data_IF_861358051661
#
_entry.id   IF_861358051661
#
_cell.length_a   1.000
_cell.length_b   1.000
_cell.length_c   1.000
_cell.angle_alpha   90.00
_cell.angle_beta   90.00
_cell.angle_gamma   90.00
#
_symmetry.space_group_name_H-M   'P 1'
#
loop_
_entity.id
_entity.type
_entity.pdbx_description
1 polymer ?
#
# COMPACT_ATOMS: atom_id res chain seq x y z
N UNK A 1 2.65 31.95 21.40
CA UNK A 1 2.45 30.23 21.62
C UNK A 1 2.64 29.03 20.76
N UNK A 2 4.19 28.99 19.90
CA UNK A 2 3.96 27.94 19.13
C UNK A 2 5.48 27.60 19.29
N UNK A 3 5.76 26.68 19.98
CA UNK A 3 7.15 25.90 20.04
C UNK A 3 6.42 24.08 20.03
N UNK A 4 6.47 24.37 18.25
CA UNK A 4 6.21 22.48 17.76
C UNK A 4 7.07 22.01 17.94
N UNK A 5 7.27 20.76 18.98
CA UNK A 5 8.81 19.74 19.21
C UNK A 5 8.79 19.14 17.87
N UNK A 6 10.08 19.76 17.47
CA UNK A 6 10.21 18.94 15.56
C UNK A 6 10.63 17.47 15.46
N UNK A 7 11.22 17.21 17.35
CA UNK A 7 11.66 15.53 17.22
C UNK A 7 10.14 14.97 17.77
N UNK A 8 9.43 15.01 18.30
CA UNK A 8 8.65 14.08 18.19
C UNK A 8 7.85 14.01 17.47
N UNK A 9 7.40 14.93 16.27
CA UNK A 9 6.81 14.81 15.02
C UNK A 9 7.36 14.19 14.16
N UNK A 10 9.63 13.94 14.10
CA UNK A 10 9.35 13.01 13.44
C UNK A 10 9.71 11.47 13.72
N UNK A 11 9.67 11.21 14.93
CA UNK A 11 9.56 9.96 15.85
C UNK A 11 7.76 9.12 15.37
N UNK A 12 7.13 10.48 15.77
CA UNK A 12 5.94 9.69 15.52
C UNK A 12 5.06 9.08 13.60
N UNK A 13 6.10 9.49 13.04
CA UNK A 13 5.74 9.65 11.50
C UNK A 13 7.24 8.56 11.24
N UNK A 14 7.78 8.45 11.92
CA UNK A 14 8.71 7.36 11.61
C UNK A 14 8.02 6.07 12.03
N UNK A 15 7.14 6.00 12.98
CA UNK A 15 6.72 4.11 14.34
C UNK A 15 5.56 4.53 13.54
N UNK A 16 4.85 5.59 12.78
CA UNK A 16 3.55 5.05 11.66
C UNK A 16 3.45 4.62 10.11
N UNK A 17 5.44 5.07 9.99
CA UNK A 17 5.46 4.65 8.88
C UNK A 17 5.94 2.86 8.99
N UNK A 18 6.85 2.78 9.99
CA UNK A 18 6.99 1.22 10.69
C UNK A 18 6.21 0.36 10.61
N UNK A 19 4.73 0.84 11.51
CA UNK A 19 3.39 0.29 11.27
C UNK A 19 2.92 0.15 10.61
N UNK A 20 3.19 0.47 9.45
CA UNK A 20 2.61 0.89 8.44
C UNK A 20 3.12 -0.63 6.95
N UNK A 21 4.39 -0.47 7.32
CA UNK A 21 4.95 -1.48 6.64
C UNK A 21 5.03 -2.74 7.69
N UNK A 22 4.94 -3.20 8.48
CA UNK A 22 4.82 -4.28 9.30
C UNK A 22 3.32 -4.64 8.81
N UNK A 23 2.33 -4.06 9.18
CA UNK A 23 1.02 -4.68 9.03
C UNK A 23 1.15 -4.69 7.20
N UNK A 24 1.45 -4.08 6.23
CA UNK A 24 1.83 -4.50 5.11
C UNK A 24 2.33 -5.84 4.54
N UNK A 25 3.58 -5.98 5.39
CA UNK A 25 4.40 -6.74 4.79
C UNK A 25 3.73 -8.07 6.16
N UNK A 26 3.07 -8.17 7.33
CA UNK A 26 2.46 -9.31 7.50
C UNK A 26 1.49 -9.83 6.87
N UNK A 27 0.35 -8.55 6.20
CA UNK A 27 -1.15 -9.15 5.05
C UNK A 27 -0.02 -10.01 4.34
N UNK A 28 1.25 -9.37 3.51
CA UNK A 28 1.91 -9.98 2.28
C UNK A 28 2.11 -11.47 2.82
N UNK A 29 2.20 -11.47 4.22
CA UNK A 29 3.30 -12.76 4.60
C UNK A 29 2.27 -13.84 5.05
N UNK A 30 0.78 -13.27 5.34
CA UNK A 30 -0.07 -14.24 5.70
C UNK A 30 -0.36 -15.51 4.67
N UNK A 31 -0.13 -15.28 3.70
CA UNK A 31 -0.31 -16.27 2.87
C UNK A 31 1.29 -17.24 2.60
N UNK A 32 2.14 -17.06 3.30
CA UNK A 32 3.82 -17.63 2.99
C UNK A 32 3.13 -18.55 5.00
N UNK A 33 2.84 -18.21 6.15
CA UNK A 33 2.33 -18.38 7.38
C UNK A 33 1.94 -19.86 7.66
N UNK A 34 0.70 -20.28 6.91
CA UNK A 34 0.12 -21.08 6.68
C UNK A 34 0.53 -22.81 7.29
N UNK A 35 2.14 -22.71 6.91
CA UNK A 35 2.99 -24.02 7.04
C UNK A 35 3.80 -23.48 8.39
N UNK A 36 3.21 -23.26 9.47
CA UNK A 36 4.36 -23.11 10.45
C UNK A 36 3.42 -24.31 11.53
N UNK A 37 3.63 -25.47 11.42
CA UNK A 37 3.17 -26.31 12.43
C UNK A 37 3.40 -26.09 13.72
N UNK A 38 1.91 -26.06 14.23
CA UNK A 38 2.16 -25.80 15.72
C UNK A 38 2.84 -26.35 16.47
N UNK A 39 3.61 -26.23 17.58
CA UNK A 39 4.46 -27.25 18.18
C UNK A 39 3.45 -28.14 19.09
N UNK A 40 3.73 -29.31 18.92
CA UNK A 40 3.11 -30.28 19.13
C UNK A 40 2.38 -30.61 20.54
N UNK A 41 3.36 -29.68 21.35
CA UNK A 41 2.61 -30.05 23.12
C UNK A 41 1.67 -28.63 22.86
N UNK A 42 1.44 -27.90 22.11
CA UNK A 42 0.20 -26.62 22.28
C UNK A 42 -0.99 -27.24 21.52
N UNK A 43 -1.23 -28.27 21.43
CA UNK A 43 -2.40 -28.88 20.27
C UNK A 43 -3.43 -29.74 21.29
N UNK A 44 -3.23 -30.17 22.83
CA UNK A 44 -4.04 -31.01 23.32
C UNK A 44 -4.85 -30.02 24.44
N UNK A 45 -4.75 -28.67 24.16
CA UNK A 45 -5.65 -27.57 24.97
C UNK A 45 -6.56 -26.78 24.57
N UNK A 46 -6.65 -27.00 22.60
CA UNK A 46 -7.66 -26.01 22.06
C UNK A 46 -8.86 -26.65 21.95
N UNK A 47 -9.77 -25.77 22.26
CA UNK A 47 -11.18 -25.66 22.14
C UNK A 47 -11.45 -26.47 20.61
N UNK A 48 -12.48 -27.18 20.65
CA UNK A 48 -12.66 -27.81 18.84
C UNK A 48 -13.10 -27.10 17.94
N UNK A 49 -12.01 -26.79 17.11
CA UNK A 49 -12.64 -25.56 16.12
C UNK A 49 -13.34 -26.24 14.67
N UNK A 50 -14.69 -27.32 15.17
CA UNK A 50 -15.41 -27.47 14.31
C UNK A 50 -16.03 -26.04 13.57
N UNK A 51 -15.37 -25.26 12.77
CA UNK A 51 -16.10 -24.32 11.68
C UNK A 51 -14.91 -23.04 11.13
N UNK A 52 -14.04 -23.52 10.87
CA UNK A 52 -12.62 -23.30 10.36
C UNK A 52 -13.59 -23.09 8.80
N UNK A 53 -14.20 -22.61 8.20
CA UNK A 53 -14.32 -22.01 6.83
C UNK A 53 -12.93 -21.47 6.39
N UNK A 54 -12.63 -22.25 5.36
CA UNK A 54 -11.21 -22.11 4.74
C UNK A 54 -11.44 -20.38 4.09
N UNK A 55 -11.14 -19.58 4.97
CA UNK A 55 -11.15 -17.82 4.60
C UNK A 55 -9.82 -17.95 3.64
N UNK A 56 -10.17 -18.11 2.20
CA UNK A 56 -9.06 -17.70 1.22
C UNK A 56 -9.27 -16.24 0.88
N UNK A 57 -8.75 -15.80 1.56
CA UNK A 57 -8.77 -14.05 1.51
C UNK A 57 -8.33 -13.42 2.92
N UNK A 58 -7.82 -12.28 2.23
CA UNK A 58 -7.33 -11.44 3.38
C UNK A 58 -9.06 -10.81 4.04
N UNK A 59 -9.32 -10.25 5.43
CA UNK A 59 -10.62 -9.93 5.86
C UNK A 59 -11.08 -8.33 5.80
N UNK A 60 -12.20 -8.42 5.30
CA UNK A 60 -12.94 -7.53 4.56
C UNK A 60 -12.62 -5.92 6.05
N UNK A 61 -12.32 -6.49 7.46
CA UNK A 61 -11.68 -5.64 8.30
C UNK A 61 -10.53 -5.03 7.65
N UNK A 62 -9.60 -6.09 7.69
CA UNK A 62 -8.26 -5.75 7.12
C UNK A 62 -8.05 -4.95 6.24
N UNK A 63 -8.80 -5.01 5.53
CA UNK A 63 -8.86 -4.28 4.24
C UNK A 63 -9.17 -2.85 4.10
N UNK A 64 -10.17 -2.45 4.85
CA UNK A 64 -10.53 -1.44 5.46
C UNK A 64 -9.67 -0.52 5.78
N UNK A 65 -8.86 -1.20 7.08
CA UNK A 65 -8.15 -0.80 7.95
C UNK A 65 -6.54 -0.33 7.28
N UNK A 66 -6.14 -1.19 6.14
CA UNK A 66 -4.87 -0.74 5.01
C UNK A 66 -5.55 0.36 4.55
N UNK A 67 -6.81 0.87 3.61
CA UNK A 67 -7.36 1.45 2.69
C UNK A 67 -6.66 3.14 4.08
N UNK A 68 -7.38 2.97 5.19
CA UNK A 68 -7.51 3.52 6.53
C UNK A 68 -6.33 4.76 6.49
N UNK A 69 -5.49 3.30 7.04
CA UNK A 69 -3.71 3.64 7.03
C UNK A 69 -2.93 4.41 6.24
N UNK A 70 -3.48 4.11 4.80
CA UNK A 70 -3.13 4.75 3.68
C UNK A 70 -3.73 5.59 3.43
N UNK A 71 -4.46 6.57 3.72
CA UNK A 71 -5.14 7.56 3.39
C UNK A 71 -4.74 8.59 4.38
N UNK A 72 -5.00 7.92 5.66
CA UNK A 72 -3.90 8.76 6.96
C UNK A 72 -2.46 9.05 6.93
N UNK A 73 -1.60 8.39 6.32
CA UNK A 73 -0.56 8.28 5.73
C UNK A 73 -0.19 9.50 4.66
N UNK A 74 -1.08 9.76 3.83
CA UNK A 74 -0.78 10.58 2.68
C UNK A 74 -1.21 11.37 3.19
N UNK A 75 -2.56 12.25 3.81
CA UNK A 75 -2.44 13.14 4.65
C UNK A 75 -1.25 13.77 5.85
N UNK A 76 -0.71 12.54 6.33
CA UNK A 76 -0.13 13.35 7.07
C UNK A 76 2.02 13.17 6.51
N UNK A 77 1.62 12.59 5.47
CA UNK A 77 3.05 12.99 4.97
C UNK A 77 3.13 14.06 2.95
N UNK A 78 2.68 13.53 2.39
CA UNK A 78 2.37 14.23 1.06
C UNK A 78 1.57 15.30 1.25
N UNK A 79 0.54 15.34 1.50
CA UNK A 79 -0.46 16.52 1.04
C UNK A 79 0.36 17.84 2.25
N UNK A 80 1.00 17.60 3.19
CA UNK A 80 1.89 18.75 3.52
C UNK A 80 3.50 19.31 2.66
N UNK A 81 3.53 18.46 2.24
CA UNK A 81 5.04 18.17 1.47
C UNK A 81 6.15 17.84 1.79
N UNK A 82 5.56 16.70 2.56
CA UNK A 82 7.05 15.64 3.31
C UNK A 82 7.15 14.61 2.53
N UNK A 83 8.42 14.11 2.24
CA UNK A 83 8.53 12.74 1.62
C UNK A 83 7.84 11.67 2.89
N UNK A 84 7.78 10.41 2.32
CA UNK A 84 7.66 9.22 2.56
C UNK A 84 9.57 8.37 2.08
N UNK A 85 9.62 8.08 3.27
CA UNK A 85 10.96 7.98 3.00
C UNK A 85 11.76 6.40 2.32
N UNK A 86 12.04 6.20 1.12
CA UNK A 86 12.03 4.80 0.99
C UNK A 86 12.84 3.47 1.75
N UNK A 87 13.55 3.88 2.87
CA UNK A 87 13.57 3.19 3.91
C UNK A 87 13.02 2.67 5.05
N UNK A 88 12.05 3.54 5.23
CA UNK A 88 10.63 3.01 6.09
C UNK A 88 9.61 2.62 5.17
N UNK A 89 9.40 3.14 4.19
CA UNK A 89 8.25 2.33 3.22
C UNK A 89 8.95 2.34 1.72
N UNK A 90 8.81 1.84 1.00
CA UNK A 90 8.75 1.31 -0.73
C UNK A 90 7.72 1.00 -1.22
N UNK A 91 6.82 2.35 -1.76
CA UNK A 91 5.40 1.96 -2.01
C UNK A 91 5.86 1.06 -3.53
N UNK A 92 6.79 1.14 -4.34
CA UNK A 92 7.17 0.98 -5.73
C UNK A 92 7.83 -0.72 -5.39
N UNK A 93 8.67 -0.84 -4.07
CA UNK A 93 9.01 -2.15 -3.88
C UNK A 93 7.75 -2.95 -3.46
N UNK A 94 6.88 -2.87 -2.78
CA UNK A 94 5.38 -3.31 -2.06
C UNK A 94 4.80 -3.82 -3.71
N UNK A 95 4.80 -2.79 -4.56
CA UNK A 95 3.77 -3.08 -5.42
C UNK A 95 4.47 -4.32 -6.65
N UNK A 96 5.97 -3.82 -6.85
CA UNK A 96 6.32 -5.16 -7.49
C UNK A 96 6.40 -6.43 -6.61
N UNK A 97 6.59 -6.33 -5.47
CA UNK A 97 6.48 -7.68 -4.70
C UNK A 97 5.38 -8.11 -4.70
N UNK A 98 3.81 -7.55 -4.85
CA UNK A 98 2.93 -8.36 -5.30
C UNK A 98 2.48 -9.19 -6.04
N UNK A 99 1.87 -10.36 -5.70
CA UNK A 99 2.05 -11.59 -7.24
C UNK A 99 0.42 -12.29 -6.74
N UNK A 100 -0.08 -12.06 -5.90
CA UNK A 100 -0.92 -12.83 -5.66
C UNK A 100 -2.39 -11.90 -5.74
N UNK A 101 -3.82 -12.04 -5.93
CA UNK A 101 -4.57 -11.30 -5.63
C UNK A 101 -5.13 -10.96 -4.67
N UNK A 102 -4.56 -11.57 -3.47
CA UNK A 102 -4.91 -11.47 -2.10
C UNK A 102 -4.03 -10.17 -1.79
N UNK A 103 -2.86 -10.34 -2.35
CA UNK A 103 -1.72 -9.26 -1.82
C UNK A 103 -2.25 -8.07 -2.96
N UNK A 104 -2.31 -8.10 -3.85
CA UNK A 104 -2.85 -6.74 -4.79
C UNK A 104 -4.22 -6.15 -4.10
N UNK A 105 -5.02 -6.58 -3.52
CA UNK A 105 -6.12 -6.61 -2.85
C UNK A 105 -5.78 -5.66 -1.24
N UNK A 106 -4.86 -5.72 -0.75
CA UNK A 106 -4.05 -5.12 0.25
C UNK A 106 -3.23 -3.78 -0.12
N UNK A 107 -2.17 -3.95 -1.04
CA UNK A 107 -1.28 -3.23 -1.48
C UNK A 107 -1.83 -1.97 -1.99
N UNK A 108 -2.44 -2.48 -3.39
CA UNK A 108 -2.99 -1.25 -4.29
C UNK A 108 -3.76 -0.16 -3.53
N UNK A 109 -5.03 -0.55 -2.71
CA UNK A 109 -5.51 0.44 -1.75
C UNK A 109 -4.98 0.89 -0.78
N UNK A 110 -3.63 0.42 -0.23
CA UNK A 110 -3.23 1.19 0.64
C UNK A 110 -2.09 2.46 -0.41
N UNK A 111 -2.14 1.99 -1.47
CA UNK A 111 -0.83 2.65 -2.45
C UNK A 111 -1.80 3.68 -2.89
N UNK A 112 -2.58 3.45 -2.99
CA UNK A 112 -3.74 4.52 -4.20
C UNK A 112 -4.17 5.55 -2.61
N UNK A 113 -4.96 5.58 -1.62
CA UNK A 113 -5.10 5.87 -0.34
C UNK A 113 -4.16 6.98 -0.15
N UNK A 114 -2.52 6.15 -0.07
CA UNK A 114 -1.58 7.15 0.25
C UNK A 114 -1.57 8.01 -0.57
N UNK A 115 -1.37 7.75 -1.38
CA UNK A 115 -0.84 8.82 -3.67
C UNK A 115 -1.89 9.81 -3.24
N UNK A 116 -3.52 9.50 -2.66
CA UNK A 116 -4.32 10.64 -2.90
C UNK A 116 -4.07 11.93 -2.28
N UNK A 117 -2.70 11.84 -1.43
CA UNK A 117 -2.52 13.16 -0.37
C UNK A 117 -1.79 13.82 -1.81
N UNK A 118 -1.16 13.26 -2.34
CA UNK A 118 -0.18 14.43 -3.56
C UNK A 118 -1.47 15.29 -4.53
N UNK A 119 -2.76 15.28 -4.28
CA UNK A 119 -3.33 16.35 -5.09
C UNK A 119 -3.08 17.40 -4.19
N UNK A 120 -3.34 17.70 -2.61
CA UNK A 120 -3.25 18.86 -2.26
C UNK A 120 -1.86 19.27 -2.09
N UNK A 121 -0.61 18.72 -2.63
CA UNK A 121 0.46 18.81 -2.25
C UNK A 121 1.17 19.75 -3.55
N UNK A 122 2.09 20.44 -3.34
CA UNK A 122 2.96 21.39 -4.06
C UNK A 122 4.06 21.04 -4.70
N UNK A 123 5.07 19.87 -4.54
CA UNK A 123 5.92 19.85 -4.38
C UNK A 123 5.72 17.84 -5.00
N UNK A 124 4.56 17.20 -4.49
CA UNK A 124 4.46 15.87 -5.64
C UNK A 124 3.39 15.65 -6.47
N UNK A 125 3.70 16.70 -7.44
CA UNK A 125 2.40 16.80 -8.66
C UNK A 125 4.04 16.61 -9.67
N UNK A 126 3.77 15.92 -11.00
CA UNK A 126 4.02 15.54 -11.92
C UNK A 126 4.58 17.15 -12.93
N UNK A 127 6.14 17.10 -12.95
CA UNK A 127 7.16 16.16 -13.60
C UNK A 127 7.90 15.62 -12.56
N UNK A 128 7.09 15.17 -11.01
CA UNK A 128 7.96 14.57 -10.14
C UNK A 128 8.36 13.27 -10.11
N UNK A 129 9.94 12.78 -10.03
CA UNK A 129 10.28 11.47 -10.90
C UNK A 129 9.91 10.28 -9.41
N UNK A 130 10.19 10.70 -8.49
CA UNK A 130 9.82 9.70 -7.58
C UNK A 130 8.08 9.29 -7.96
N UNK A 131 7.03 10.45 -7.86
CA UNK A 131 5.91 9.91 -8.10
C UNK A 131 5.20 9.30 -9.67
N UNK A 132 6.30 9.99 -10.77
CA UNK A 132 6.38 9.32 -11.55
C UNK A 132 6.56 7.53 -11.53
N UNK A 133 7.70 7.43 -10.85
CA UNK A 133 7.81 6.19 -10.72
C UNK A 133 6.94 5.04 -9.90
N UNK A 134 6.44 5.86 -9.14
CA UNK A 134 5.32 4.71 -8.30
C UNK A 134 3.95 4.65 -9.24
N UNK A 135 3.37 5.88 -10.29
CA UNK A 135 2.12 5.20 -10.73
C UNK A 135 3.03 4.78 -12.30
N UNK A 136 4.23 4.57 -13.12
CA UNK A 136 4.45 3.75 -13.20
C UNK A 136 4.11 1.97 -13.14
N UNK A 137 4.82 1.57 -11.78
CA UNK A 137 4.42 0.86 -11.18
C UNK A 137 2.63 0.32 -11.01
N UNK A 138 2.37 0.92 -10.60
CA UNK A 138 0.44 1.19 -10.83
C UNK A 138 0.07 0.54 -12.08
N UNK A 139 0.30 1.59 -12.86
CA UNK A 139 0.07 1.18 -14.42
C UNK A 139 0.36 0.15 -14.88
N UNK A 140 1.54 -0.26 -14.37
CA UNK A 140 2.12 -1.79 -15.52
C UNK A 140 1.22 -2.75 -14.08
N UNK A 141 0.94 -3.24 -13.02
CA UNK A 141 0.16 -3.92 -12.43
C UNK A 141 -1.25 -3.79 -13.02
N UNK A 142 -2.04 -2.72 -13.29
CA UNK A 142 -3.02 -3.04 -14.43
C UNK A 142 -3.54 -3.90 -15.47
N UNK A 143 -2.18 -3.53 -15.93
CA UNK A 143 -1.98 -4.42 -17.73
C UNK A 143 -2.04 -5.57 -17.07
N UNK A 144 -2.05 -6.36 -16.19
CA UNK A 144 -1.71 -7.74 -16.00
C UNK A 144 -2.96 -8.85 -16.32
N UNK A 145 -2.91 -9.80 -16.91
CA UNK A 145 -4.01 -10.63 -16.66
C UNK A 145 -4.52 -10.99 -15.66
N UNK A 146 -5.96 -10.53 -15.49
CA UNK A 146 -6.94 -11.27 -14.21
C UNK A 146 -6.61 -10.46 -13.50
N UNK A 147 -6.02 -8.46 -13.80
CA UNK A 147 -6.63 -8.00 -12.20
C UNK A 147 -7.66 -7.72 -12.33
N UNK A 148 -7.68 -7.33 -10.74
CA UNK A 148 -9.23 -7.08 -10.28
C UNK A 148 -9.71 -5.80 -10.85
N UNK A 149 -10.91 -5.73 -11.17
CA UNK A 149 -11.61 -4.65 -11.92
C UNK A 149 -11.54 -3.50 -10.78
N UNK A 150 -12.09 -4.32 -9.98
CA UNK A 150 -12.33 -3.05 -9.26
C UNK A 150 -11.51 -2.37 -8.47
N UNK A 151 -10.39 -3.22 -8.58
CA UNK A 151 -8.44 -2.41 -8.24
C UNK A 151 -8.20 -1.69 -9.52
N UNK A 152 -8.56 -1.81 -10.41
CA UNK A 152 -8.44 -1.31 -11.69
C UNK A 152 -9.16 0.28 -11.80
N UNK A 153 -10.41 -0.02 -11.65
CA UNK A 153 -11.53 1.46 -10.83
C UNK A 153 -10.97 1.99 -9.80
N UNK A 154 -10.39 1.96 -8.74
CA UNK A 154 -9.27 2.17 -8.01
C UNK A 154 -8.19 3.64 -8.39
N UNK A 155 -7.48 2.67 -9.31
CA UNK A 155 -6.09 3.24 -9.97
C UNK A 155 -6.74 4.26 -11.03
N UNK A 156 -7.42 4.40 -11.76
CA UNK A 156 -8.29 4.73 -13.15
C UNK A 156 -8.85 6.10 -11.74
N UNK A 157 -9.25 6.62 -10.98
CA UNK A 157 -9.79 6.91 -10.00
C UNK A 157 -9.31 7.83 -9.47
N UNK A 158 -7.69 7.35 -9.12
CA UNK A 158 -6.26 8.14 -8.34
C UNK A 158 -5.82 9.24 -9.46
N UNK A 159 -5.58 8.19 -10.77
CA UNK A 159 -5.24 8.93 -12.00
C UNK A 159 -5.67 10.29 -12.18
N UNK A 160 -7.28 10.23 -12.61
CA UNK A 160 -7.70 11.62 -12.76
C UNK A 160 -7.67 12.23 -11.54
N UNK A 161 -7.74 12.13 -10.24
CA UNK A 161 -7.46 13.04 -9.21
C UNK A 161 -5.97 13.68 -9.39
N UNK A 162 -5.39 13.10 -10.45
CA UNK A 162 -3.55 13.84 -10.54
C UNK A 162 -3.22 13.99 -11.87
N UNK A 163 -4.49 14.35 -12.69
CA UNK A 163 -4.47 15.01 -13.84
C UNK A 163 -3.49 14.20 -14.87
N UNK A 164 -3.44 12.92 -14.39
CA UNK A 164 -2.67 12.07 -15.22
C UNK A 164 -3.36 11.39 -16.17
N UNK A 165 -3.96 12.06 -17.72
CA UNK A 165 -4.78 11.48 -19.04
C UNK A 165 -3.63 10.04 -19.42
N UNK A 166 -4.44 9.26 -19.63
CA UNK A 166 -4.46 8.15 -20.24
C UNK A 166 -3.22 8.31 -21.66
N UNK A 167 -2.61 9.45 -22.26
CA UNK A 167 -1.81 9.59 -22.84
C UNK A 167 0.13 9.46 -22.24
N UNK A 168 -0.02 9.79 -20.89
CA UNK A 168 1.04 9.72 -20.37
C UNK A 168 0.85 8.24 -19.58
N UNK A 169 0.28 7.29 -19.94
CA UNK A 169 0.72 5.59 -19.58
C UNK A 169 1.61 5.45 -20.73
N UNK A 170 1.39 5.70 -22.28
CA UNK A 170 1.78 5.05 -23.38
C UNK A 170 3.77 5.74 -23.08
N UNK A 171 4.05 6.84 -22.12
CA UNK A 171 4.84 7.47 -22.31
C UNK A 171 5.61 7.05 -20.51
N UNK A 172 4.85 6.60 -19.84
CA UNK A 172 5.37 5.66 -18.82
C UNK A 172 6.20 4.07 -19.17
N UNK A 173 5.21 3.74 -20.20
CA UNK A 173 6.20 2.20 -20.58
C UNK A 173 7.23 2.10 -21.57
N UNK A 174 7.74 3.29 -21.82
CA UNK A 174 9.21 2.85 -22.18
C UNK A 174 10.22 2.98 -21.11
N UNK A 175 10.77 1.73 -20.70
CA UNK A 175 11.70 1.16 -20.34
C UNK A 175 12.17 -0.17 -20.20
N UNK A 176 12.74 -0.48 -21.18
CA UNK A 176 13.40 -1.74 -21.49
C UNK A 176 14.77 -1.60 -20.77
N UNK A 177 14.51 -2.55 -19.71
CA UNK A 177 15.71 -3.01 -19.21
C UNK A 177 15.33 -3.84 -18.10
#
# INVERSE_FOLDING_TARGET
CHAGFPGLRKRVMSVSLNCARILLQDTMDTNSQRNLRPNRNYIKSAPNRNGVKSRQGIDLTTRSMLSTMGRWLGIVTLAIDRPIWLRLLDLKGFLQDAKTQTQLQAVVPFCVEALSGCVESRVFKLPNPWLAAVLKALAGKRELEGFPEGLGFCIDNLFRKLGVSDKIEGLLRQDPE
#
